data_IF_688535648222
#
_entry.id   IF_688535648222
#
_cell.length_a   1.000
_cell.length_b   1.000
_cell.length_c   1.000
_cell.angle_alpha   90.00
_cell.angle_beta   90.00
_cell.angle_gamma   90.00
#
_symmetry.space_group_name_H-M   'P 1'
#
loop_
_entity.id
_entity.type
_entity.pdbx_description
1 polymer ?
#
# COMPACT_ATOMS: atom_id res chain seq x y z
N UNK A 1 -27.68 13.74 10.07
CA UNK A 1 -26.53 12.37 10.07
C UNK A 1 -25.93 11.96 8.60
N UNK A 2 -24.98 11.88 8.41
CA UNK A 2 -24.73 11.70 6.82
C UNK A 2 -25.46 10.08 6.17
N UNK A 3 -25.78 10.31 5.04
CA UNK A 3 -26.59 9.38 4.78
C UNK A 3 -25.22 8.52 3.94
N UNK A 4 -25.65 7.28 4.44
CA UNK A 4 -24.44 6.17 4.07
C UNK A 4 -25.49 5.80 2.59
N UNK A 5 -24.01 5.90 1.63
CA UNK A 5 -24.15 4.89 0.45
C UNK A 5 -23.54 3.73 0.26
N UNK A 6 -24.27 2.71 0.18
CA UNK A 6 -24.11 1.29 -0.23
C UNK A 6 -23.65 1.76 -1.94
N UNK A 7 -22.43 0.92 -2.22
CA UNK A 7 -21.67 0.85 -3.74
C UNK A 7 -21.29 -0.40 -3.51
N UNK A 8 -21.63 -1.58 -4.69
CA UNK A 8 -20.56 -2.95 -5.33
C UNK A 8 -19.16 -2.33 -5.33
N UNK A 9 -18.41 -3.10 -5.02
CA UNK A 9 -16.87 -3.23 -5.41
C UNK A 9 -16.72 -2.88 -6.65
N UNK A 10 -17.42 -3.52 -8.04
CA UNK A 10 -17.19 -2.45 -9.20
C UNK A 10 -17.74 -1.24 -9.59
N UNK A 11 -18.77 -0.49 -8.39
CA UNK A 11 -19.44 0.60 -8.99
C UNK A 11 -18.65 1.39 -7.89
N UNK A 12 -17.85 0.98 -7.02
CA UNK A 12 -16.71 2.02 -6.01
C UNK A 12 -14.83 2.18 -7.32
N UNK A 13 -14.63 0.82 -7.76
CA UNK A 13 -13.32 0.89 -8.35
C UNK A 13 -14.21 2.12 -9.73
N UNK A 14 -15.07 2.12 -10.25
CA UNK A 14 -15.16 3.18 -11.74
C UNK A 14 -15.52 4.11 -11.07
N UNK A 15 -15.63 4.89 -9.55
CA UNK A 15 -16.26 6.12 -9.65
C UNK A 15 -14.51 6.44 -9.25
N UNK A 16 -14.03 5.57 -8.28
CA UNK A 16 -12.41 5.87 -8.06
C UNK A 16 -11.49 6.13 -9.68
N UNK A 17 -11.87 5.26 -10.43
CA UNK A 17 -11.18 5.02 -11.79
C UNK A 17 -11.09 6.32 -12.37
N UNK A 18 -12.43 6.82 -12.71
CA UNK A 18 -12.81 8.33 -13.08
C UNK A 18 -12.53 9.31 -12.40
N UNK A 19 -12.17 9.61 -10.99
CA UNK A 19 -11.67 10.50 -9.93
C UNK A 19 -10.12 10.55 -10.63
N UNK A 20 -9.23 9.54 -10.84
CA UNK A 20 -8.10 9.61 -11.11
C UNK A 20 -7.89 9.79 -12.35
N UNK A 21 -8.59 9.37 -13.14
CA UNK A 21 -8.23 10.22 -14.55
C UNK A 21 -8.49 11.20 -14.79
N UNK A 22 -9.39 11.66 -13.89
CA UNK A 22 -9.88 13.33 -13.93
C UNK A 22 -9.13 13.67 -13.47
N UNK A 23 -8.03 13.49 -12.58
CA UNK A 23 -6.76 14.25 -11.83
C UNK A 23 -5.49 14.17 -12.53
N UNK A 24 -5.83 13.81 -13.60
CA UNK A 24 -4.84 13.50 -15.10
C UNK A 24 -3.60 11.92 -14.85
N UNK A 25 -4.13 11.09 -14.48
CA UNK A 25 -3.26 9.55 -13.94
C UNK A 25 -3.45 9.17 -15.45
N UNK A 26 -3.04 8.35 -16.19
CA UNK A 26 -3.31 7.66 -17.40
C UNK A 26 -4.06 6.55 -17.11
N UNK A 27 -5.16 5.83 -18.25
CA UNK A 27 -6.44 4.76 -17.94
C UNK A 27 -5.65 3.78 -17.33
N UNK A 28 -4.54 3.32 -17.59
CA UNK A 28 -4.25 1.83 -17.03
C UNK A 28 -3.33 1.83 -15.52
N UNK A 29 -2.53 3.38 -15.40
CA UNK A 29 -2.33 2.83 -13.59
C UNK A 29 -4.01 3.45 -12.70
N UNK A 30 -4.97 4.45 -13.52
CA UNK A 30 -5.68 4.84 -12.70
C UNK A 30 -7.03 3.35 -13.16
N UNK A 31 -7.06 2.37 -13.36
CA UNK A 31 -7.33 1.39 -13.49
C UNK A 31 -7.19 0.22 -12.47
N UNK A 32 -5.65 -0.15 -12.45
CA UNK A 32 -4.75 -0.36 -11.48
C UNK A 32 -4.65 -0.03 -10.09
N UNK A 33 -4.97 0.98 -9.75
CA UNK A 33 -4.89 1.76 -8.68
C UNK A 33 -6.17 1.76 -7.95
N UNK A 34 -7.50 1.95 -8.92
CA UNK A 34 -9.13 1.86 -8.48
C UNK A 34 -8.81 0.73 -7.82
N UNK A 35 -8.60 -0.39 -8.96
CA UNK A 35 -8.81 -1.97 -8.45
C UNK A 35 -8.01 -2.20 -6.81
N UNK A 36 -7.15 -1.64 -6.69
CA UNK A 36 -6.41 -1.88 -5.28
C UNK A 36 -6.83 -1.28 -4.26
N UNK A 37 -7.27 -0.48 -4.79
CA UNK A 37 -7.99 0.32 -3.70
C UNK A 37 -9.82 0.05 -3.79
N UNK A 38 -10.24 -0.92 -4.34
CA UNK A 38 -11.97 -1.21 -3.90
C UNK A 38 -11.17 -2.53 -3.58
N UNK A 39 -10.03 -3.27 -3.74
CA UNK A 39 -10.11 -4.82 -3.20
C UNK A 39 -9.37 -4.93 -1.31
N UNK A 40 -8.77 -3.14 -0.85
CA UNK A 40 -8.84 -2.85 0.25
C UNK A 40 -10.38 -2.53 0.77
N UNK A 41 -10.83 -1.80 0.34
CA UNK A 41 -11.80 -1.52 0.97
C UNK A 41 -13.08 -2.68 1.22
N UNK A 42 -13.37 -4.11 0.54
CA UNK A 42 -13.84 -5.05 0.03
C UNK A 42 -13.28 -6.01 1.20
N UNK A 43 -11.91 -5.77 1.47
CA UNK A 43 -11.38 -6.79 2.63
C UNK A 43 -11.09 -5.95 4.08
N UNK A 44 -12.29 -5.33 4.32
CA UNK A 44 -12.36 -4.26 5.55
C UNK A 44 -10.90 -3.75 5.82
N UNK A 45 -10.07 -2.98 4.89
CA UNK A 45 -8.13 -2.64 5.10
C UNK A 45 -8.87 -1.39 4.87
N UNK A 46 -9.71 -0.46 5.09
CA UNK A 46 -10.40 0.71 4.70
C UNK A 46 -9.60 1.98 4.57
N UNK A 47 -8.50 1.49 5.35
CA UNK A 47 -7.23 2.79 5.72
C UNK A 47 -6.34 3.08 4.53
N UNK A 48 -6.52 1.73 3.71
CA UNK A 48 -6.19 1.70 2.17
C UNK A 48 -6.64 1.63 1.08
N UNK A 49 -8.20 1.85 1.52
CA UNK A 49 -9.20 1.71 0.20
C UNK A 49 -9.50 3.45 -0.28
N UNK A 50 -10.90 3.17 -0.52
CA UNK A 50 -10.95 4.89 -0.90
C UNK A 50 -10.61 6.40 -0.28
N UNK A 51 -10.33 5.86 1.37
CA UNK A 51 -9.82 6.90 1.63
C UNK A 51 -8.82 7.76 1.44
N UNK A 52 -7.91 6.96 0.45
CA UNK A 52 -6.74 7.78 -0.27
C UNK A 52 -6.90 8.61 -1.48
N UNK A 53 -8.23 8.44 -1.80
CA UNK A 53 -8.93 9.22 -3.22
C UNK A 53 -8.02 10.81 -3.05
N UNK A 54 -8.00 11.42 -1.87
CA UNK A 54 -8.13 12.97 -1.90
C UNK A 54 -6.68 13.40 -2.06
N UNK A 55 -6.10 12.08 -0.83
CA UNK A 55 -4.28 12.19 -0.89
C UNK A 55 -4.10 12.35 -2.30
N UNK A 56 -4.31 10.74 -2.76
CA UNK A 56 -3.70 10.91 -4.18
C UNK A 56 -3.95 11.91 -5.18
N UNK A 57 -4.87 12.31 -5.37
CA UNK A 57 -5.46 13.59 -6.25
C UNK A 57 -4.63 14.93 -6.15
N UNK A 58 -4.31 14.81 -4.28
CA UNK A 58 -3.35 15.89 -3.79
C UNK A 58 -2.23 16.18 -4.79
N UNK A 59 -1.64 14.89 -4.15
CA UNK A 59 -0.06 14.29 -4.69
C UNK A 59 0.15 14.56 -6.19
N UNK A 60 -1.04 13.81 -7.26
CA UNK A 60 -1.48 14.41 -8.29
C UNK A 60 -1.13 15.39 -8.97
N UNK A 61 -2.01 16.96 -8.19
CA UNK A 61 -1.63 17.79 -8.66
C UNK A 61 -0.57 18.84 -8.16
N UNK A 62 -0.10 18.44 -6.85
CA UNK A 62 1.50 18.90 -6.53
C UNK A 62 2.81 18.29 -7.35
N UNK A 63 2.33 17.40 -8.87
CA UNK A 63 3.52 16.89 -9.32
C UNK A 63 4.14 15.66 -8.82
N UNK A 64 4.08 15.64 -7.23
CA UNK A 64 4.48 14.20 -6.46
C UNK A 64 4.34 13.03 -7.13
N UNK A 65 3.76 12.62 -8.29
CA UNK A 65 3.78 11.49 -9.06
C UNK A 65 3.79 11.94 -10.58
N UNK A 66 4.83 11.08 -11.33
CA UNK A 66 4.86 11.00 -12.56
C UNK A 66 3.94 10.42 -13.43
N UNK A 67 3.27 10.98 -13.89
CA UNK A 67 2.11 10.87 -14.45
C UNK A 67 2.22 9.51 -15.91
N UNK A 68 3.77 9.31 -16.39
CA UNK A 68 3.74 9.10 -17.73
C UNK A 68 5.18 8.40 -16.95
N UNK A 69 5.39 7.51 -16.35
CA UNK A 69 6.55 7.08 -15.78
C UNK A 69 7.30 6.24 -16.66
N UNK A 70 8.44 6.16 -17.25
CA UNK A 70 9.79 5.38 -18.03
C UNK A 70 10.36 4.28 -16.92
N UNK A 71 9.06 3.33 -16.73
CA UNK A 71 9.51 2.19 -16.02
C UNK A 71 10.50 1.55 -17.22
N UNK A 72 11.72 1.10 -16.18
CA UNK A 72 12.56 0.17 -16.66
C UNK A 72 12.68 -0.96 -15.74
N UNK A 73 13.57 -2.58 -15.98
CA UNK A 73 14.14 -3.22 -15.38
C UNK A 73 15.45 -3.79 -15.28
N UNK A 74 15.49 -3.70 -14.68
CA UNK A 74 17.62 -4.08 -14.54
C UNK A 74 17.81 -5.53 -14.14
N UNK A 75 18.02 -6.35 -14.62
CA UNK A 75 18.49 -7.57 -14.47
C UNK A 75 19.76 -7.42 -13.76
N UNK A 76 20.02 -7.53 -12.04
CA UNK A 76 20.97 -7.99 -11.61
C UNK A 76 21.87 -9.81 -11.63
N UNK A 77 21.11 -10.59 -11.90
CA UNK A 77 21.10 -11.83 -11.68
C UNK A 77 20.21 -12.43 -12.60
N UNK A 78 20.59 -14.37 -12.27
CA UNK A 78 19.48 -15.13 -13.43
C UNK A 78 18.45 -14.77 -12.97
N UNK A 79 18.24 -14.72 -11.49
CA UNK A 79 16.89 -14.53 -11.11
C UNK A 79 16.60 -13.38 -10.22
N UNK A 80 17.22 -12.47 -10.15
CA UNK A 80 17.17 -10.91 -9.45
C UNK A 80 17.51 -9.81 -10.08
N UNK A 81 16.82 -8.55 -9.84
CA UNK A 81 16.90 -7.49 -10.34
C UNK A 81 16.11 -6.39 -9.73
N UNK A 82 16.69 -4.64 -10.42
CA UNK A 82 15.88 -3.88 -9.85
C UNK A 82 14.51 -3.26 -10.72
N UNK A 83 13.39 -3.30 -10.27
CA UNK A 83 12.48 -2.42 -11.04
C UNK A 83 12.26 -0.86 -10.85
N UNK A 84 12.60 0.08 -11.49
CA UNK A 84 12.65 1.82 -11.36
C UNK A 84 11.53 2.39 -12.29
N UNK A 85 10.43 2.80 -10.71
CA UNK A 85 9.02 2.98 -10.89
C UNK A 85 9.31 4.44 -11.68
N UNK A 86 10.18 5.36 -11.57
CA UNK A 86 10.23 7.15 -12.26
C UNK A 86 8.72 7.61 -11.53
N UNK A 87 8.99 7.59 -10.24
CA UNK A 87 7.73 8.32 -9.40
C UNK A 87 6.66 8.00 -9.80
N UNK A 88 6.37 7.14 -10.30
CA UNK A 88 4.65 6.61 -10.91
C UNK A 88 4.14 6.30 -9.80
N UNK A 89 2.97 5.72 -9.80
CA UNK A 89 1.96 5.39 -9.34
C UNK A 89 1.89 3.82 -8.60
N UNK A 90 1.82 4.70 -7.14
CA UNK A 90 2.80 2.88 -6.54
C UNK A 90 1.81 1.62 -6.85
N UNK A 91 0.57 1.47 -6.82
CA UNK A 91 -0.03 0.55 -7.11
C UNK A 91 0.13 0.24 -8.60
N UNK A 92 0.60 1.19 -9.10
CA UNK A 92 0.79 0.40 -11.03
C UNK A 92 2.47 -0.32 -11.28
N UNK A 93 2.88 0.67 -10.37
CA UNK A 93 4.32 0.35 -10.72
C UNK A 93 4.77 -0.91 -9.73
N UNK A 94 4.48 -1.34 -8.54
CA UNK A 94 4.23 -2.29 -8.10
C UNK A 94 3.84 -3.48 -8.68
N UNK A 95 2.63 -3.41 -9.25
CA UNK A 95 2.12 -4.00 -10.12
C UNK A 95 3.12 -4.55 -11.44
N UNK A 96 3.57 -3.75 -11.77
CA UNK A 96 4.03 -4.42 -13.56
C UNK A 96 5.83 -4.94 -12.54
N UNK A 97 6.50 -4.48 -11.19
CA UNK A 97 7.53 -5.40 -10.77
C UNK A 97 6.84 -6.64 -10.62
N UNK A 98 5.92 -6.99 -9.66
CA UNK A 98 5.01 -8.09 -9.74
C UNK A 98 4.88 -9.23 -11.26
N UNK A 99 4.88 -7.98 -11.75
CA UNK A 99 4.47 -9.53 -12.75
C UNK A 99 5.87 -10.03 -13.41
N UNK A 100 7.17 -8.97 -13.51
CA UNK A 100 8.34 -9.57 -13.41
C UNK A 100 8.87 -10.62 -12.47
N UNK A 101 8.39 -10.25 -10.99
CA UNK A 101 9.02 -11.05 -10.27
C UNK A 101 8.43 -12.72 -10.68
N UNK A 102 7.15 -12.76 -10.98
CA UNK A 102 6.17 -14.00 -11.48
C UNK A 102 7.17 -14.62 -12.35
N UNK A 103 7.29 -13.82 -13.54
CA UNK A 103 7.96 -14.39 -14.30
C UNK A 103 9.49 -15.11 -14.25
N UNK A 104 10.09 -14.32 -14.05
CA UNK A 104 11.68 -14.98 -13.34
C UNK A 104 11.49 -15.81 -12.46
N UNK A 105 10.30 -15.94 -11.67
CA UNK A 105 10.25 -17.45 -10.26
C UNK A 105 9.79 -18.51 -11.22
N UNK A 106 8.78 -18.09 -11.97
CA UNK A 106 8.32 -19.33 -13.00
C UNK A 106 9.85 -20.06 -13.72
N UNK A 107 10.67 -19.05 -14.36
CA UNK A 107 11.72 -19.25 -15.61
C UNK A 107 12.62 -20.15 -14.54
N UNK A 108 13.38 -19.52 -13.26
CA UNK A 108 13.83 -19.73 -12.55
C UNK A 108 14.13 -20.45 -10.95
N UNK A 109 13.16 -20.80 -11.02
CA UNK A 109 12.34 -21.43 -9.43
C UNK A 109 12.35 -20.21 -8.03
N UNK A 110 13.12 -19.44 -8.37
CA UNK A 110 12.61 -18.27 -7.76
C UNK A 110 13.09 -17.05 -8.19
N UNK A 111 12.80 -15.92 -7.47
CA UNK A 111 12.84 -14.36 -7.93
C UNK A 111 12.90 -13.64 -6.76
N UNK A 112 13.84 -12.56 -6.75
CA UNK A 112 13.99 -11.32 -6.10
C UNK A 112 14.08 -10.06 -6.88
N UNK A 113 12.77 -9.18 -6.53
CA UNK A 113 12.87 -8.01 -7.49
C UNK A 113 12.71 -7.06 -6.15
N UNK A 114 13.80 -6.51 -6.39
CA UNK A 114 14.08 -4.53 -6.00
C UNK A 114 13.16 -3.46 -6.73
N UNK A 115 12.37 -2.92 -5.85
CA UNK A 115 11.47 -1.87 -6.28
C UNK A 115 12.00 -0.54 -5.89
N UNK A 116 12.39 0.29 -6.86
CA UNK A 116 12.54 1.70 -6.51
C UNK A 116 12.18 2.80 -6.93
N UNK A 117 11.76 3.91 -6.46
CA UNK A 117 11.49 5.27 -7.30
C UNK A 117 10.07 5.06 -7.63
N UNK A 118 9.52 4.62 -6.70
CA UNK A 118 7.48 5.01 -6.33
C UNK A 118 7.45 5.20 -5.44
N UNK A 119 5.70 6.11 -5.62
CA UNK A 119 5.00 6.31 -4.52
C UNK A 119 4.10 5.16 -3.78
N UNK A 120 3.41 5.89 -3.01
CA UNK A 120 2.79 4.87 -2.03
C UNK A 120 1.98 4.03 -2.62
N UNK A 121 2.54 2.14 -2.34
CA UNK A 121 1.88 1.14 -3.02
C UNK A 121 0.69 0.24 -2.12
N UNK A 122 -0.15 1.43 -1.41
CA UNK A 122 -1.18 0.15 -0.79
C UNK A 122 -0.91 -0.72 -0.22
N UNK A 123 -1.74 -1.63 0.19
CA UNK A 123 -1.75 -3.20 0.85
C UNK A 123 -0.55 -3.85 0.21
N UNK A 124 0.61 -4.67 0.77
CA UNK A 124 1.25 -5.82 0.19
C UNK A 124 0.40 -7.19 -0.12
N UNK A 125 -0.59 -7.25 0.59
CA UNK A 125 -1.52 -8.61 0.07
C UNK A 125 -1.54 -8.38 -0.99
N UNK A 126 -2.16 -7.15 -1.60
CA UNK A 126 -2.44 -7.44 -3.26
C UNK A 126 -1.66 -7.56 -4.36
N UNK A 127 -0.20 -7.79 -3.95
CA UNK A 127 0.78 -8.32 -5.12
C UNK A 127 1.25 -9.79 -3.98
N UNK A 128 0.79 -9.82 -3.31
CA UNK A 128 1.26 -11.42 -2.77
C UNK A 128 0.16 -12.50 -3.36
N UNK A 129 -0.72 -11.84 -3.01
CA UNK A 129 -1.99 -12.62 -3.50
C UNK A 129 -1.74 -13.30 -5.16
N UNK A 130 -1.45 -11.99 -5.72
CA UNK A 130 -1.24 -12.19 -7.49
C UNK A 130 -0.57 -13.15 -7.48
N UNK A 131 0.63 -13.54 -6.64
CA UNK A 131 1.92 -14.64 -6.92
C UNK A 131 1.09 -16.07 -6.76
N UNK A 132 0.59 -15.85 -5.50
CA UNK A 132 -0.36 -16.70 -4.91
C UNK A 132 -1.33 -17.75 -6.14
N UNK A 133 -2.22 -16.81 -6.79
CA UNK A 133 -2.94 -17.30 -7.68
C UNK A 133 -2.49 -17.87 -9.09
N UNK A 134 -0.80 -17.57 -9.03
CA UNK A 134 -0.13 -18.29 -9.65
C UNK A 134 0.86 -19.10 -9.71
N UNK A 135 0.28 -20.29 -8.31
CA UNK A 135 1.02 -21.15 -7.96
C UNK A 135 2.47 -20.97 -7.28
N UNK A 136 2.57 -19.76 -6.48
CA UNK A 136 3.77 -19.47 -6.66
C UNK A 136 4.13 -18.81 -4.75
N UNK A 137 4.80 -19.17 -3.59
CA UNK A 137 5.16 -18.73 -2.69
C UNK A 137 5.64 -17.06 -2.50
N UNK A 138 4.56 -16.63 -1.55
CA UNK A 138 5.33 -14.66 -2.21
C UNK A 138 5.32 -14.27 -0.76
N UNK A 139 6.88 -12.88 -0.71
CA UNK A 139 6.90 -12.32 0.10
C UNK A 139 7.02 -10.94 -0.14
N UNK A 140 6.16 -10.03 0.30
CA UNK A 140 6.78 -8.73 -0.06
C UNK A 140 7.13 -7.57 1.39
N UNK A 141 8.12 -6.50 1.16
CA UNK A 141 8.22 -6.25 2.12
C UNK A 141 8.56 -4.48 1.64
N UNK A 142 8.20 -3.56 2.68
CA UNK A 142 7.94 -1.91 1.89
C UNK A 142 8.69 -1.45 3.48
N UNK A 143 9.64 -0.43 2.95
CA UNK A 143 9.92 0.41 3.83
C UNK A 143 9.10 1.69 3.35
N UNK A 144 8.59 2.68 4.43
CA UNK A 144 7.66 3.76 4.88
C UNK A 144 8.54 4.94 5.33
N UNK A 145 8.01 6.09 4.87
CA UNK A 145 8.20 7.23 5.27
C UNK A 145 8.41 6.85 7.11
N UNK A 146 9.13 8.05 7.80
CA UNK A 146 9.39 7.89 9.25
C UNK A 146 8.24 8.54 10.06
N UNK A 147 7.42 7.44 10.96
CA UNK A 147 6.33 7.87 11.49
C UNK A 147 6.46 6.95 12.69
N UNK A 148 7.10 6.32 12.70
CA UNK A 148 7.43 5.50 14.10
C UNK A 148 8.71 5.83 15.16
N UNK A 149 8.34 5.70 16.36
CA UNK A 149 9.61 5.77 17.34
C UNK A 149 10.23 4.85 18.09
N UNK A 150 11.43 4.77 17.65
CA UNK A 150 11.92 3.66 18.09
C UNK A 150 11.68 3.38 19.87
N UNK A 151 11.64 2.12 20.19
CA UNK A 151 11.60 2.09 21.75
C UNK A 151 12.51 2.65 22.94
N UNK A 152 11.64 3.42 23.70
CA UNK A 152 12.38 4.39 24.41
C UNK A 152 13.09 5.93 23.87
N UNK A 153 12.53 5.97 22.55
CA UNK A 153 12.68 7.01 21.45
C UNK A 153 11.48 8.41 21.67
N UNK A 154 11.77 9.26 20.92
CA UNK A 154 10.57 10.62 21.31
C UNK A 154 10.67 10.83 19.56
N UNK A 155 11.40 10.81 18.64
CA UNK A 155 11.39 11.37 17.18
C UNK A 155 11.32 10.35 16.37
N UNK A 156 10.51 10.37 15.29
CA UNK A 156 10.17 9.44 14.06
C UNK A 156 11.66 8.99 13.48
N UNK A 157 11.68 7.75 13.62
CA UNK A 157 12.98 7.14 13.00
C UNK A 157 12.62 5.94 11.80
N UNK A 158 11.38 5.03 12.40
CA UNK A 158 11.31 3.47 11.63
C UNK A 158 9.85 3.97 10.42
N UNK A 159 10.02 3.41 9.63
CA UNK A 159 8.29 3.29 8.75
C UNK A 159 7.80 2.25 9.06
N UNK A 160 6.28 2.04 9.05
CA UNK A 160 5.58 1.01 9.46
C UNK A 160 6.04 -0.35 9.28
N UNK A 161 6.77 0.13 7.98
CA UNK A 161 7.18 -1.55 7.24
C UNK A 161 7.10 -2.57 7.10
N UNK A 162 5.39 -2.69 6.27
CA UNK A 162 4.93 -3.90 6.36
C UNK A 162 5.64 -5.00 5.66
N UNK A 163 5.28 -6.22 6.11
CA UNK A 163 5.65 -7.52 5.87
C UNK A 163 4.17 -8.03 5.53
N UNK A 164 4.34 -9.00 4.10
CA UNK A 164 2.99 -9.55 3.62
C UNK A 164 3.43 -10.64 3.05
N UNK A 165 3.00 -11.66 3.20
CA UNK A 165 3.08 -13.21 2.87
C UNK A 165 1.48 -13.77 1.75
N UNK A 166 2.13 -14.62 0.95
CA UNK A 166 0.99 -15.53 0.40
C UNK A 166 1.04 -16.66 -0.35
N UNK A 167 0.62 -17.54 0.48
CA UNK A 167 0.92 -19.31 -0.69
C UNK A 167 -0.13 -19.65 -0.84
N UNK A 168 -0.06 -20.60 -2.31
CA UNK A 168 -1.10 -20.97 -2.55
C UNK A 168 -1.92 -21.82 -2.07
N UNK A 169 -3.02 -22.27 -2.30
CA UNK A 169 -4.03 -23.54 -1.15
C UNK A 169 -4.58 -24.34 -2.13
N UNK A 170 -4.07 -25.42 -1.96
CA UNK A 170 -5.09 -27.18 -3.22
C UNK A 170 -6.90 -26.65 -3.01
N UNK A 171 -7.37 -26.28 -4.29
CA UNK A 171 -9.05 -25.61 -4.11
C UNK A 171 -9.55 -24.65 -3.36
N UNK A 172 -8.92 -23.81 -2.50
CA UNK A 172 -8.86 -22.54 -1.85
C UNK A 172 -8.55 -21.74 -2.49
N UNK A 173 -9.02 -20.26 -1.87
CA UNK A 173 -8.57 -19.22 -1.73
C UNK A 173 -7.08 -19.36 -1.28
N UNK A 174 -6.14 -18.58 -1.57
CA UNK A 174 -4.60 -18.66 -0.89
C UNK A 174 -4.34 -18.20 0.07
N UNK A 175 -3.87 -18.74 1.30
CA UNK A 175 -3.26 -17.72 2.46
C UNK A 175 -2.75 -16.27 2.10
N UNK A 176 -3.16 -15.53 2.85
CA UNK A 176 -2.66 -14.54 2.58
C UNK A 176 -2.42 -13.66 3.74
N UNK A 177 -1.61 -12.75 4.49
CA UNK A 177 -1.05 -12.44 5.07
C UNK A 177 -0.27 -11.10 5.05
N UNK A 178 -0.84 -10.04 5.94
CA UNK A 178 -0.27 -8.77 5.94
C UNK A 178 -0.43 -7.63 7.07
N UNK A 179 0.81 -7.24 7.45
CA UNK A 179 0.78 -6.70 8.53
C UNK A 179 2.28 -5.36 8.45
N UNK A 180 1.78 -4.20 9.09
CA UNK A 180 2.71 -3.46 9.94
C UNK A 180 3.59 -4.12 11.49
N UNK A 181 4.99 -3.57 10.84
CA UNK A 181 5.83 -4.14 12.07
C UNK A 181 5.68 -3.21 13.30
N UNK A 182 5.00 -2.34 13.14
CA UNK A 182 4.38 -1.11 14.40
C UNK A 182 3.65 -1.61 15.11
N UNK A 183 3.32 -1.46 16.51
CA UNK A 183 2.13 -1.85 17.39
C UNK A 183 1.51 -1.28 16.62
N UNK A 184 0.86 -0.26 15.48
CA UNK A 184 -0.49 -0.10 15.32
C UNK A 184 -0.24 1.03 14.12
N UNK A 185 -1.28 0.45 12.99
CA UNK A 185 -1.29 1.48 11.74
C UNK A 185 -1.74 3.07 11.44
N UNK A 186 -1.04 3.62 10.93
CA UNK A 186 -1.43 4.88 11.06
C UNK A 186 -2.69 5.32 10.98
N UNK A 187 -3.26 4.17 9.87
CA UNK A 187 -4.78 4.96 9.51
C UNK A 187 -5.92 4.47 10.48
N UNK A 188 -5.19 3.54 11.49
CA UNK A 188 -6.49 3.79 12.74
C UNK A 188 -6.51 4.92 13.84
N UNK A 189 -4.88 5.52 13.90
CA UNK A 189 -5.07 6.53 14.63
C UNK A 189 -5.72 7.94 14.08
N UNK A 190 -5.33 7.67 12.54
CA UNK A 190 -6.36 9.12 12.41
C UNK A 190 -8.03 8.76 11.61
N UNK A 191 -8.39 7.26 12.04
CA UNK A 191 -9.74 6.91 12.10
C UNK A 191 -10.55 7.39 13.77
N UNK A 192 -9.48 6.88 14.57
CA UNK A 192 -9.73 7.47 16.07
C UNK A 192 -10.07 9.30 16.24
N UNK A 193 -8.96 9.81 15.41
CA UNK A 193 -8.69 11.49 15.59
C UNK A 193 -10.42 11.88 14.92
N UNK A 194 -10.62 11.32 13.70
CA UNK A 194 -11.78 11.90 12.98
C UNK A 194 -13.19 11.73 13.47
N UNK A 195 -12.90 10.44 14.41
CA UNK A 195 -14.29 10.22 15.30
C UNK A 195 -13.75 11.00 16.22
N UNK A 196 -13.26 11.53 16.86
CA UNK A 196 -12.86 12.11 18.40
C UNK A 196 -12.91 11.41 19.21
N UNK A 197 -12.32 10.12 19.02
CA UNK A 197 -12.17 9.06 19.91
C UNK A 197 -10.87 8.94 20.80
N UNK A 198 -10.71 8.42 21.72
CA UNK A 198 -9.15 7.95 22.42
C UNK A 198 -8.75 7.02 21.77
N UNK A 199 -7.37 7.28 21.67
CA UNK A 199 -6.16 5.74 21.10
C UNK A 199 -6.12 4.79 22.49
N UNK A 200 -6.08 3.69 22.24
CA UNK A 200 -5.43 2.83 23.32
C UNK A 200 -3.44 3.30 23.40
N UNK A 201 -3.58 3.01 25.04
CA UNK A 201 -2.34 3.12 25.58
C UNK A 201 -1.35 2.23 24.37
N UNK A 202 0.10 3.00 24.38
CA UNK A 202 1.14 2.27 23.45
C UNK A 202 1.07 2.25 21.71
N UNK A 203 0.11 3.14 21.55
CA UNK A 203 -0.29 3.62 20.11
C UNK A 203 0.21 4.67 19.38
N UNK A 204 0.74 5.43 20.39
CA UNK A 204 1.72 6.92 19.97
C UNK A 204 1.81 7.53 21.19
N UNK A 205 3.31 8.41 20.99
CA UNK A 205 3.54 8.90 21.83
C UNK A 205 3.82 10.32 21.82
N UNK A 206 3.32 11.09 22.46
CA UNK A 206 3.68 12.76 22.74
C UNK A 206 5.50 12.78 23.22
N UNK A 207 5.73 14.55 22.73
CA UNK A 207 7.18 15.11 22.72
C UNK A 207 7.49 14.63 24.08
N UNK A 208 7.18 14.43 25.42
CA UNK A 208 7.45 14.02 26.03
C UNK A 208 8.02 13.34 26.92
N UNK A 209 7.51 11.47 25.55
CA UNK A 209 7.07 10.53 26.43
C UNK A 209 5.84 9.90 26.72
N UNK A 210 5.03 10.70 27.31
CA UNK A 210 3.59 10.39 27.80
C UNK A 210 3.19 9.35 26.65
N UNK A 211 2.72 8.92 26.91
CA UNK A 211 1.83 7.79 26.17
C UNK A 211 0.80 8.03 25.92
N UNK A 212 0.52 8.76 25.20
CA UNK A 212 -0.91 9.30 24.51
C UNK A 212 -1.99 8.65 24.22
N UNK A 213 -3.06 8.77 24.95
CA UNK A 213 -4.52 8.69 24.87
C UNK A 213 -5.62 9.36 24.27
N UNK A 214 -5.11 10.31 23.92
CA UNK A 214 -5.41 11.25 23.04
C UNK A 214 -4.95 11.46 21.77
N UNK A 215 -5.64 11.86 20.32
CA UNK A 215 -5.00 12.04 18.98
C UNK A 215 -4.79 13.14 19.31
N UNK A 216 -3.26 13.76 19.73
CA UNK A 216 -2.88 15.18 20.05
C UNK A 216 -2.47 16.26 18.49
N UNK A 217 -2.28 17.22 18.99
CA UNK A 217 -2.00 18.05 17.36
C UNK A 217 -0.82 17.80 17.08
N UNK A 218 0.15 16.82 17.02
CA UNK A 218 1.44 16.63 16.77
C UNK A 218 1.73 15.24 16.18
N UNK A 219 0.91 14.90 15.21
CA UNK A 219 1.48 13.58 14.57
C UNK A 219 2.34 13.96 13.17
#
# INVERSE_FOLDING_TARGET
MEELVTLSITQLEELMKKKLIAAGLPQEAASETAKHLAIADATGVHSHGAVRMDYYAERIAKGGITLAPKLSFEKTGPATGIFHGDNGMGQYVCNEAMKIAIHLAKEAGIAYVGVEQTSHSGTMAYYVKKAAEEELIALAMCQSDPMAVPFGGTRNYFGTNPIAFAAPRAGHEPIVFDMATTVQAWGKILDARAKNQPIPENWAVDETRSEERRVGKEC
#
